data_IF_862864874508
#
_entry.id   IF_862864874508
#
_cell.length_a   1.000
_cell.length_b   1.000
_cell.length_c   1.000
_cell.angle_alpha   90.00
_cell.angle_beta   90.00
_cell.angle_gamma   90.00
#
_symmetry.space_group_name_H-M   'P 1'
#
loop_
_entity.id
_entity.type
_entity.pdbx_description
1 polymer ?
#
# COMPACT_ATOMS: atom_id res chain seq x y z
N UNK A 1 -4.49 -7.07 12.95
CA UNK A 1 -4.57 -5.75 11.96
C UNK A 1 -5.58 -4.88 12.26
N UNK A 2 -4.67 -3.88 12.79
CA UNK A 2 -6.01 -2.59 13.48
C UNK A 2 -6.51 -2.20 12.41
N UNK A 3 -7.31 -1.67 13.18
CA UNK A 3 -8.63 -1.02 11.56
C UNK A 3 -7.75 0.10 11.19
N UNK A 4 -7.56 0.38 9.84
CA UNK A 4 -6.80 1.81 9.43
C UNK A 4 -7.64 3.08 9.89
N UNK A 5 -7.59 3.84 10.70
CA UNK A 5 -7.91 5.32 11.35
C UNK A 5 -9.06 5.89 10.44
N UNK A 6 -8.46 5.98 9.64
CA UNK A 6 -9.61 6.72 8.16
C UNK A 6 -10.94 5.61 8.47
N UNK A 7 -10.69 4.54 8.21
CA UNK A 7 -11.74 3.48 7.75
C UNK A 7 -12.98 3.78 9.39
N UNK A 8 -12.59 3.96 10.77
CA UNK A 8 -12.98 3.81 11.77
C UNK A 8 -14.19 5.59 11.27
N UNK A 9 -13.19 6.25 10.89
CA UNK A 9 -14.33 7.53 10.71
C UNK A 9 -15.70 7.22 9.51
N UNK A 10 -14.92 6.78 8.71
CA UNK A 10 -16.05 6.29 7.23
C UNK A 10 -16.94 5.07 7.97
N UNK A 11 -16.77 4.71 8.76
CA UNK A 11 -17.77 3.67 9.38
C UNK A 11 -18.68 4.35 10.19
N UNK A 12 -18.63 4.93 10.63
CA UNK A 12 -19.38 6.15 11.51
C UNK A 12 -20.16 7.19 11.12
N UNK A 13 -19.48 7.93 10.25
CA UNK A 13 -20.32 8.24 8.88
C UNK A 13 -21.00 8.03 8.45
N UNK A 14 -21.21 6.30 8.42
CA UNK A 14 -21.55 5.84 7.06
C UNK A 14 -23.02 5.43 7.91
N UNK A 15 -22.58 5.16 9.31
CA UNK A 15 -23.97 4.67 10.53
C UNK A 15 -24.64 6.20 10.15
N UNK A 16 -24.23 7.41 10.46
CA UNK A 16 -25.01 8.24 10.81
C UNK A 16 -26.07 8.75 9.39
N UNK A 17 -25.11 8.33 8.17
CA UNK A 17 -25.95 8.75 6.77
C UNK A 17 -27.16 7.82 6.73
N UNK A 18 -27.22 6.25 7.16
CA UNK A 18 -27.84 5.62 6.76
C UNK A 18 -28.70 5.78 7.58
N UNK A 19 -28.94 6.62 8.89
CA UNK A 19 -30.23 7.12 10.12
C UNK A 19 -30.48 8.17 9.84
N UNK A 20 -30.20 8.82 8.74
CA UNK A 20 -30.57 10.42 8.54
C UNK A 20 -31.27 10.86 7.13
N UNK A 21 -32.24 11.96 7.14
CA UNK A 21 -33.19 11.81 6.08
C UNK A 21 -32.17 13.07 4.91
N UNK A 22 -31.46 13.79 5.42
CA UNK A 22 -30.81 14.93 4.54
C UNK A 22 -30.18 13.99 4.08
N UNK A 23 -30.10 13.98 2.49
CA UNK A 23 -29.14 13.15 1.09
C UNK A 23 -28.02 13.66 0.93
N UNK A 24 -27.53 14.40 1.33
CA UNK A 24 -26.45 16.08 1.30
C UNK A 24 -25.27 14.96 2.05
N UNK A 25 -26.08 14.57 3.49
CA UNK A 25 -25.19 13.86 4.22
C UNK A 25 -24.20 12.61 4.12
N UNK A 26 -25.59 11.79 3.11
CA UNK A 26 -24.77 10.18 2.44
C UNK A 26 -23.86 10.89 0.92
N UNK A 27 -24.48 11.80 0.69
CA UNK A 27 -23.27 12.31 -0.60
C UNK A 27 -21.85 12.72 -0.34
N UNK A 28 -21.66 13.11 1.11
CA UNK A 28 -20.82 13.79 2.13
C UNK A 28 -19.91 12.34 2.58
N UNK A 29 -20.67 11.08 3.08
CA UNK A 29 -20.50 9.78 3.41
C UNK A 29 -19.99 9.16 2.12
N UNK A 30 -20.58 9.22 1.07
CA UNK A 30 -19.65 8.86 -0.54
C UNK A 30 -18.53 9.21 -0.53
N UNK A 31 -18.53 10.53 -0.58
CA UNK A 31 -16.80 11.02 -1.03
C UNK A 31 -16.06 11.36 0.23
N UNK A 32 -15.91 10.78 1.08
CA UNK A 32 -15.49 10.66 2.82
C UNK A 32 -15.13 9.32 2.34
N UNK A 33 -15.86 8.46 1.83
CA UNK A 33 -15.37 6.72 1.32
C UNK A 33 -15.03 6.31 0.72
N UNK A 34 -14.78 6.86 -0.43
CA UNK A 34 -14.40 6.92 -1.82
C UNK A 34 -12.90 6.36 -1.96
N UNK A 35 -12.67 5.05 -2.52
CA UNK A 35 -11.19 4.38 -2.62
C UNK A 35 -10.28 5.43 -2.88
N UNK A 36 -8.80 5.00 -2.92
CA UNK A 36 -7.57 6.04 -3.10
C UNK A 36 -7.27 5.01 -4.40
N UNK A 37 -7.78 6.08 -5.50
CA UNK A 37 -7.30 6.02 -6.98
C UNK A 37 -5.62 6.20 -7.33
N UNK A 38 -5.09 5.27 -7.85
CA UNK A 38 -3.54 5.30 -8.36
C UNK A 38 -3.89 5.47 -10.02
N UNK A 39 -3.01 6.52 -10.48
CA UNK A 39 -2.53 6.58 -12.05
C UNK A 39 -1.24 5.62 -12.06
N UNK A 40 -1.14 4.25 -12.86
CA UNK A 40 0.34 3.82 -13.00
C UNK A 40 1.10 4.44 -14.35
N UNK A 41 1.89 4.83 -14.25
CA UNK A 41 2.95 5.89 -15.40
C UNK A 41 4.17 5.24 -15.56
N UNK A 42 5.31 5.33 -16.30
CA UNK A 42 6.34 4.62 -16.70
C UNK A 42 6.75 4.42 -18.06
N UNK A 43 8.04 4.37 -18.61
CA UNK A 43 8.65 4.37 -19.83
C UNK A 43 7.88 3.09 -20.83
N UNK A 44 7.96 2.91 -21.87
CA UNK A 44 7.47 1.71 -22.53
C UNK A 44 8.56 0.97 -22.53
N UNK A 45 8.26 -0.55 -21.95
CA UNK A 45 9.12 -1.68 -21.61
C UNK A 45 9.61 -2.07 -20.39
N UNK A 46 9.20 -1.63 -19.19
CA UNK A 46 9.38 -1.26 -18.12
C UNK A 46 8.28 -2.52 -17.21
N UNK A 47 7.32 -2.54 -17.96
CA UNK A 47 5.91 -3.36 -17.58
C UNK A 47 5.25 -2.97 -16.80
N UNK A 48 4.84 -1.40 -17.26
CA UNK A 48 3.87 -0.01 -16.09
C UNK A 48 2.34 -1.10 -16.58
N UNK A 49 1.99 -1.98 -17.46
CA UNK A 49 0.58 -2.17 -17.86
C UNK A 49 0.78 -3.86 -17.04
N UNK A 50 1.83 -4.15 -16.39
CA UNK A 50 1.68 -5.84 -15.31
C UNK A 50 1.43 -5.03 -14.24
N UNK A 51 2.32 -3.95 -14.03
CA UNK A 51 2.01 -3.42 -12.60
C UNK A 51 0.78 -2.85 -12.40
N UNK A 52 0.13 -2.64 -13.16
CA UNK A 52 -1.47 -1.89 -13.31
C UNK A 52 -2.41 -3.02 -12.78
N UNK A 53 -2.04 -3.83 -13.96
CA UNK A 53 -2.99 -5.12 -13.61
C UNK A 53 -2.46 -5.63 -12.34
N UNK A 54 -1.59 -5.95 -11.75
CA UNK A 54 -1.21 -6.37 -10.49
C UNK A 54 -2.16 -5.77 -9.23
N UNK A 55 -1.95 -4.30 -9.41
CA UNK A 55 -2.10 -3.41 -8.34
C UNK A 55 -3.58 -3.58 -8.56
N UNK A 56 -4.69 -3.61 -9.30
CA UNK A 56 -5.80 -3.75 -9.49
C UNK A 56 -6.25 -4.84 -9.13
N UNK A 57 -5.96 -6.05 -9.21
CA UNK A 57 -6.21 -7.87 -8.65
C UNK A 57 -5.39 -7.79 -7.71
N UNK A 58 -5.07 -6.43 -6.47
CA UNK A 58 -4.60 -6.53 -5.60
C UNK A 58 -5.54 -5.83 -4.39
N UNK A 59 -6.77 -5.34 -5.42
CA UNK A 59 -8.19 -4.55 -5.00
C UNK A 59 -7.55 -3.21 -4.97
N UNK A 60 -6.54 -2.37 -5.65
CA UNK A 60 -6.60 -0.91 -6.20
C UNK A 60 -7.04 -0.06 -6.94
N UNK A 61 -7.98 0.49 -6.49
CA UNK A 61 -8.59 1.47 -7.94
C UNK A 61 -7.61 2.00 -8.84
N UNK A 62 -7.08 1.22 -9.49
CA UNK A 62 -6.15 1.57 -11.30
C UNK A 62 -6.85 2.51 -12.03
N UNK A 63 -6.32 3.49 -12.37
CA UNK A 63 -6.87 4.60 -13.43
C UNK A 63 -5.98 4.37 -14.52
N UNK A 64 -6.70 4.33 -15.92
CA UNK A 64 -5.94 4.36 -17.21
C UNK A 64 -5.94 5.92 -17.23
N UNK A 65 -4.54 6.89 -17.80
CA UNK A 65 -4.65 7.72 -18.29
C UNK A 65 -4.11 8.99 -17.52
N UNK A 66 -4.29 10.08 -17.93
CA UNK A 66 -3.69 11.46 -17.83
C UNK A 66 -5.17 12.25 -17.56
N UNK A 67 -5.87 11.50 -16.60
CA UNK A 67 -7.17 12.03 -16.20
C UNK A 67 -6.86 12.52 -14.63
N UNK A 68 -7.74 14.08 -14.50
CA UNK A 68 -7.30 14.86 -13.04
C UNK A 68 -8.33 13.66 -11.78
N UNK A 69 -8.34 12.31 -12.02
CA UNK A 69 -9.07 11.47 -10.86
C UNK A 69 -8.22 10.64 -9.92
N UNK A 70 -6.74 10.80 -10.47
CA UNK A 70 -6.34 9.74 -9.17
C UNK A 70 -5.35 10.87 -8.12
N UNK A 71 -5.54 9.70 -7.18
CA UNK A 71 -4.85 10.53 -5.87
C UNK A 71 -3.51 10.45 -5.72
N UNK A 72 -3.34 8.93 -6.33
CA UNK A 72 -1.37 9.16 -6.27
C UNK A 72 -1.12 8.69 -7.79
N UNK A 73 -0.06 9.12 -7.80
CA UNK A 73 1.47 8.32 -9.33
C UNK A 73 2.03 7.01 -8.63
N UNK A 74 1.84 5.91 -9.47
CA UNK A 74 2.64 5.26 -9.09
C UNK A 74 3.67 4.75 -10.64
N UNK A 75 5.13 5.40 -10.57
CA UNK A 75 5.93 5.59 -11.47
C UNK A 75 6.63 4.20 -11.33
N UNK A 76 6.54 3.46 -13.21
CA UNK A 76 7.10 2.38 -13.38
C UNK A 76 8.29 2.23 -13.69
N UNK A 77 9.86 1.69 -12.83
CA UNK A 77 11.23 1.80 -14.16
C UNK A 77 11.32 0.61 -13.78
N UNK A 78 12.55 0.39 -14.25
CA UNK A 78 12.91 -0.64 -13.87
C UNK A 78 14.58 -0.79 -14.43
N UNK A 79 15.21 -1.41 -14.04
CA UNK A 79 17.10 -1.85 -13.56
C UNK A 79 17.80 -0.36 -13.13
N UNK A 80 17.24 0.75 -13.73
CA UNK A 80 18.18 2.07 -14.35
C UNK A 80 16.89 3.39 -14.12
N UNK A 81 17.27 4.41 -13.30
CA UNK A 81 16.51 5.69 -13.29
C UNK A 81 17.39 6.33 -14.66
N UNK A 82 16.29 6.90 -15.28
CA UNK A 82 17.08 7.84 -16.48
C UNK A 82 16.59 9.08 -15.88
N UNK A 83 17.06 10.16 -16.66
CA UNK A 83 16.94 11.57 -16.65
C UNK A 83 15.08 12.06 -16.84
N UNK A 84 14.72 10.61 -17.90
CA UNK A 84 13.39 11.39 -18.21
C UNK A 84 12.22 10.80 -17.11
N UNK A 85 12.78 9.80 -16.33
CA UNK A 85 12.03 8.97 -15.31
C UNK A 85 12.17 9.51 -14.13
N UNK A 86 13.54 10.54 -13.77
CA UNK A 86 13.46 12.34 -12.68
C UNK A 86 12.41 13.25 -13.39
N UNK A 87 12.30 13.81 -14.78
CA UNK A 87 11.90 14.96 -14.95
C UNK A 87 9.79 14.06 -14.58
N UNK A 88 9.95 13.26 -15.13
CA UNK A 88 8.39 12.82 -15.01
C UNK A 88 7.66 12.68 -13.48
N UNK A 89 8.62 12.01 -12.76
CA UNK A 89 8.44 12.28 -11.07
C UNK A 89 8.60 13.29 -10.59
N UNK A 90 9.29 14.30 -10.95
CA UNK A 90 9.73 15.74 -10.09
C UNK A 90 8.29 17.18 -10.95
N UNK A 91 7.56 16.50 -11.95
CA UNK A 91 6.49 17.17 -12.85
C UNK A 91 5.14 16.58 -12.11
N UNK A 92 5.68 15.71 -11.35
CA UNK A 92 3.80 14.82 -11.09
C UNK A 92 3.58 16.26 -9.91
N UNK A 93 2.15 16.35 -10.20
CA UNK A 93 1.54 17.25 -9.21
C UNK A 93 0.81 16.45 -7.76
N UNK A 94 1.24 15.28 -7.79
CA UNK A 94 0.14 14.54 -6.65
C UNK A 94 1.81 13.64 -5.81
N UNK A 95 1.30 13.02 -4.79
CA UNK A 95 2.24 12.13 -4.30
C UNK A 95 2.67 10.66 -5.19
N UNK A 96 3.97 10.85 -5.23
CA UNK A 96 4.38 9.59 -6.26
C UNK A 96 5.01 8.65 -5.44
N UNK A 97 4.77 7.19 -5.66
CA UNK A 97 5.77 6.37 -5.74
C UNK A 97 6.37 5.59 -6.47
N UNK A 98 7.26 5.83 -6.84
CA UNK A 98 8.40 5.06 -7.44
C UNK A 98 8.56 3.36 -7.29
N UNK A 99 8.18 2.43 -8.63
CA UNK A 99 8.27 1.12 -8.12
C UNK A 99 9.53 0.76 -9.39
N UNK A 100 10.40 -0.14 -8.84
CA UNK A 100 11.87 -0.86 -9.25
C UNK A 100 10.94 -2.15 -9.70
N UNK A 101 10.10 -2.50 -11.03
CA UNK A 101 9.82 -3.46 -11.37
C UNK A 101 10.56 -4.38 -12.21
N UNK A 102 10.31 -5.46 -12.32
CA UNK A 102 11.41 -6.66 -12.85
C UNK A 102 12.27 -6.74 -11.48
N UNK A 103 12.39 -6.81 -10.55
CA UNK A 103 13.06 -6.89 -9.62
C UNK A 103 13.60 -8.53 -9.01
N UNK A 104 12.86 -9.33 -9.50
CA UNK A 104 12.97 -11.06 -9.33
C UNK A 104 14.58 -10.74 -10.74
N UNK A 105 14.57 -10.33 -11.48
CA UNK A 105 15.71 -9.94 -12.73
C UNK A 105 17.71 -9.42 -12.05
N UNK A 106 16.73 -8.60 -10.74
CA UNK A 106 18.02 -8.08 -9.87
C UNK A 106 19.06 -9.20 -9.45
N UNK A 107 20.13 -8.34 -9.42
CA UNK A 107 21.64 -9.63 -9.27
C UNK A 107 21.52 -10.98 -9.62
N UNK A 108 22.24 -12.03 -9.45
CA UNK A 108 22.18 -13.57 -9.77
C UNK A 108 20.95 -14.23 -9.26
N UNK A 109 20.81 -15.37 -9.73
CA UNK A 109 19.70 -15.73 -9.31
C UNK A 109 20.36 -17.24 -8.85
N UNK A 110 21.71 -17.47 -8.90
CA UNK A 110 22.19 -18.68 -8.08
C UNK A 110 22.61 -18.45 -6.66
N UNK A 111 22.26 -17.41 -6.31
CA UNK A 111 22.84 -17.11 -4.64
C UNK A 111 23.66 -17.32 -4.45
N UNK A 112 24.68 -17.98 -4.79
CA UNK A 112 26.26 -17.88 -4.87
C UNK A 112 26.78 -16.95 -4.39
N UNK A 113 26.44 -15.93 -4.60
CA UNK A 113 27.12 -14.37 -4.55
C UNK A 113 26.66 -13.51 -3.52
N UNK A 114 25.23 -13.90 -2.81
CA UNK A 114 25.06 -13.01 -2.11
C UNK A 114 23.76 -13.03 -1.72
N UNK A 115 22.95 -11.95 -1.64
CA UNK A 115 21.22 -11.99 -1.14
C UNK A 115 21.10 -12.13 -2.51
N UNK A 116 19.28 -12.95 -2.51
CA UNK A 116 18.60 -13.37 -3.50
C UNK A 116 18.02 -12.13 -4.38
N UNK A 117 17.00 -12.13 -5.63
CA UNK A 117 16.96 -10.93 -5.93
C UNK A 117 16.61 -9.75 -5.73
N UNK A 118 15.19 -10.11 -5.15
CA UNK A 118 14.30 -9.19 -3.81
C UNK A 118 14.84 -8.65 -2.96
N UNK A 119 16.19 -8.89 -2.29
CA UNK A 119 17.04 -8.26 -1.36
C UNK A 119 17.69 -7.59 -1.78
N UNK A 120 18.08 -7.57 -3.15
CA UNK A 120 19.32 -6.99 -3.47
C UNK A 120 18.72 -5.89 -4.46
N UNK A 121 17.66 -5.98 -5.08
CA UNK A 121 16.39 -5.07 -5.65
C UNK A 121 15.87 -4.40 -4.54
N UNK A 122 15.92 -4.58 -3.41
CA UNK A 122 15.36 -3.36 -2.25
C UNK A 122 16.60 -2.53 -1.62
N UNK A 123 17.93 -3.25 -1.59
CA UNK A 123 18.96 -2.69 -1.64
C UNK A 123 18.86 -1.44 -2.73
N UNK A 124 19.07 -1.62 -3.69
CA UNK A 124 18.71 -0.85 -5.33
C UNK A 124 17.48 0.17 -4.66
N UNK A 125 16.52 0.21 -4.51
CA UNK A 125 15.49 0.95 -4.35
C UNK A 125 15.79 1.71 -3.55
N UNK A 126 16.85 1.59 -2.04
CA UNK A 126 17.49 2.99 -1.54
C UNK A 126 18.18 3.76 -2.05
N UNK A 127 19.14 3.07 -3.21
CA UNK A 127 19.90 4.09 -3.72
C UNK A 127 19.25 4.92 -4.73
N UNK A 128 18.36 4.38 -5.17
CA UNK A 128 17.80 4.96 -6.75
C UNK A 128 16.59 6.06 -6.16
N UNK A 129 16.41 5.78 -4.79
CA UNK A 129 15.03 6.69 -4.16
C UNK A 129 15.46 8.32 -4.02
N UNK A 130 17.01 7.98 -3.34
CA UNK A 130 17.50 9.54 -3.54
C UNK A 130 17.56 10.13 -4.89
N UNK A 131 18.07 9.23 -5.75
CA UNK A 131 17.79 9.73 -7.43
C UNK A 131 16.64 10.62 -8.04
N UNK A 132 15.73 9.16 -7.78
CA UNK A 132 14.09 10.15 -8.17
C UNK A 132 13.75 11.01 -7.59
N UNK A 133 14.21 11.50 -5.97
CA UNK A 133 13.16 12.11 -5.39
C UNK A 133 12.18 11.64 -4.32
N UNK A 134 11.48 10.21 -4.80
CA UNK A 134 10.50 9.66 -4.32
C UNK A 134 10.81 8.70 -3.36
N UNK A 135 9.90 8.02 -2.96
CA UNK A 135 10.18 6.54 -2.05
C UNK A 135 9.73 5.72 -3.44
N UNK A 136 10.49 4.81 -3.31
CA UNK A 136 10.48 3.63 -4.20
C UNK A 136 10.46 2.13 -3.37
N UNK A 137 10.24 1.38 -3.95
CA UNK A 137 9.80 0.08 -3.73
C UNK A 137 9.87 -1.11 -4.97
N UNK A 138 10.85 -2.16 -4.36
CA UNK A 138 10.94 -3.27 -5.13
C UNK A 138 9.49 -3.90 -5.37
N UNK A 139 9.15 -4.56 -6.97
CA UNK A 139 8.70 -5.32 -7.39
C UNK A 139 8.46 -6.11 -8.69
N UNK A 140 7.97 -7.62 -8.72
CA UNK A 140 7.81 -8.35 -9.68
C UNK A 140 6.49 -8.12 -10.03
N UNK A 141 5.94 -7.14 -11.49
CA UNK A 141 4.65 -7.12 -11.63
C UNK A 141 4.40 -8.29 -12.12
N UNK A 142 5.20 -9.39 -12.76
CA UNK A 142 4.34 -10.87 -13.40
C UNK A 142 4.14 -12.00 -12.13
N UNK A 143 5.20 -12.29 -11.33
CA UNK A 143 4.67 -12.53 -10.26
C UNK A 143 3.74 -12.23 -8.98
N UNK A 144 3.57 -11.09 -9.03
CA UNK A 144 2.20 -10.64 -8.17
C UNK A 144 0.72 -11.15 -8.98
N UNK A 145 0.88 -10.75 -10.43
CA UNK A 145 -0.14 -10.96 -11.02
C UNK A 145 -0.57 -12.49 -11.02
N UNK A 146 0.41 -13.00 -11.40
CA UNK A 146 0.14 -15.11 -10.70
C UNK A 146 0.27 -15.10 -9.93
N UNK A 147 0.57 -14.44 -8.78
CA UNK A 147 0.04 -14.76 -7.10
C UNK A 147 -1.50 -14.70 -6.73
N UNK A 148 -2.05 -13.73 -7.59
CA UNK A 148 -3.73 -13.00 -7.46
C UNK A 148 -4.19 -13.62 -8.72
N UNK A 149 -3.73 -14.72 -9.55
CA UNK A 149 -4.33 -15.86 -10.38
C UNK A 149 -4.28 -17.10 -9.29
N UNK A 150 -5.14 -18.10 -9.43
CA UNK A 150 -4.92 -19.38 -9.73
C UNK A 150 -4.13 -20.14 -10.47
N UNK A 151 -2.64 -20.80 -10.36
CA UNK A 151 -2.45 -21.93 -11.50
C UNK A 151 -2.76 -22.89 -11.50
N UNK A 152 -3.39 -23.16 -12.91
CA UNK A 152 -4.25 -23.92 -13.18
C UNK A 152 -3.49 -25.55 -13.04
N UNK A 153 -4.16 -26.50 -12.96
CA UNK A 153 -3.59 -27.91 -12.28
C UNK A 153 -2.25 -28.52 -13.40
N UNK A 154 -2.58 -28.27 -14.78
CA UNK A 154 -1.65 -28.71 -15.44
C UNK A 154 -0.42 -28.17 -15.60
N UNK A 155 -0.12 -26.70 -15.45
CA UNK A 155 1.08 -25.99 -14.83
C UNK A 155 1.59 -26.38 -13.48
N UNK A 156 0.90 -26.69 -12.57
CA UNK A 156 1.16 -27.14 -11.50
C UNK A 156 1.86 -28.55 -11.25
N UNK A 157 1.02 -29.55 -12.20
CA UNK A 157 1.27 -31.07 -12.92
C UNK A 157 3.24 -30.80 -13.13
N UNK A 158 3.11 -29.70 -14.36
CA UNK A 158 4.35 -29.46 -14.79
C UNK A 158 5.45 -29.28 -13.92
N UNK A 159 4.94 -27.86 -13.14
CA UNK A 159 6.17 -27.92 -11.99
C UNK A 159 6.29 -29.19 -11.18
N UNK A 160 5.71 -29.91 -11.30
CA UNK A 160 6.16 -31.29 -10.12
C UNK A 160 7.04 -32.20 -10.92
N UNK A 161 6.48 -32.50 -12.41
CA UNK A 161 7.28 -33.41 -13.20
C UNK A 161 8.73 -32.65 -13.56
N UNK A 162 8.70 -31.65 -13.41
CA UNK A 162 10.14 -30.45 -13.43
C UNK A 162 11.13 -31.03 -11.97
N UNK A 163 10.19 -31.02 -11.04
CA UNK A 163 10.77 -31.00 -9.72
C UNK A 163 11.08 -32.83 -9.68
N UNK A 164 10.88 -33.13 -10.19
CA UNK A 164 11.34 -34.63 -10.34
C UNK A 164 11.87 -35.05 -10.83
N UNK A 165 12.33 -34.39 -12.31
CA UNK A 165 13.32 -34.61 -13.11
C UNK A 165 14.87 -34.30 -12.13
N UNK A 166 15.99 -34.99 -12.29
CA UNK A 166 17.44 -34.64 -12.05
C UNK A 166 17.55 -33.70 -12.83
N UNK A 167 17.38 -32.93 -13.86
CA UNK A 167 17.78 -32.47 -14.58
C UNK A 167 16.83 -30.95 -14.68
N UNK A 168 16.20 -30.62 -14.01
CA UNK A 168 14.99 -29.84 -14.06
C UNK A 168 15.42 -28.78 -13.84
N UNK A 169 16.15 -28.90 -12.72
CA UNK A 169 16.84 -27.11 -12.11
C UNK A 169 17.42 -26.55 -12.90
N UNK A 170 18.46 -27.45 -13.53
CA UNK A 170 19.61 -27.14 -14.73
C UNK A 170 18.66 -26.36 -16.09
N UNK A 171 18.46 -26.97 -16.30
CA UNK A 171 17.26 -26.43 -17.70
C UNK A 171 16.98 -25.17 -17.34
N UNK A 172 16.91 -24.26 -16.04
CA UNK A 172 17.07 -22.73 -15.98
C UNK A 172 18.11 -22.29 -16.32
N UNK A 173 19.50 -22.73 -16.54
CA UNK A 173 20.37 -22.53 -16.33
C UNK A 173 21.10 -21.30 -17.61
N UNK A 174 19.91 -22.04 -18.69
CA UNK A 174 20.58 -21.80 -20.08
C UNK A 174 19.50 -20.95 -20.70
N UNK A 175 18.76 -19.56 -20.05
CA UNK A 175 18.01 -18.72 -19.82
C UNK A 175 16.56 -18.94 -20.50
N UNK A 176 15.97 -18.32 -21.07
CA UNK A 176 14.05 -18.80 -21.82
C UNK A 176 14.51 -19.66 -22.87
N UNK A 177 15.53 -19.52 -23.79
CA UNK A 177 15.80 -20.26 -25.00
C UNK A 177 16.10 -21.83 -24.40
N UNK A 178 17.24 -21.74 -23.30
CA UNK A 178 17.34 -22.72 -22.77
C UNK A 178 16.99 -23.58 -22.57
N UNK A 179 15.84 -23.34 -21.34
CA UNK A 179 14.36 -23.43 -20.78
C UNK A 179 13.43 -24.04 -22.15
N UNK A 180 13.38 -23.69 -22.91
CA UNK A 180 12.26 -24.04 -24.26
C UNK A 180 13.12 -25.35 -25.11
N UNK A 181 14.28 -25.47 -25.45
CA UNK A 181 15.09 -26.39 -25.90
C UNK A 181 15.41 -27.59 -25.00
N UNK A 182 15.88 -27.27 -23.78
CA UNK A 182 15.83 -28.72 -22.76
C UNK A 182 15.27 -29.68 -23.00
N UNK A 183 15.75 -31.18 -23.25
CA UNK A 183 15.35 -32.44 -22.92
C UNK A 183 14.76 -32.66 -21.69
N UNK A 184 13.26 -32.65 -21.45
CA UNK A 184 12.66 -32.52 -19.76
C UNK A 184 11.32 -33.34 -20.26
N UNK A 185 10.93 -34.00 -18.90
CA UNK A 185 9.19 -34.42 -19.06
C UNK A 185 8.22 -33.67 -19.43
N UNK A 186 8.36 -31.98 -19.56
CA UNK A 186 7.31 -31.60 -20.39
C UNK A 186 7.04 -30.87 -21.08
N UNK A 187 5.87 -31.07 -22.36
CA UNK A 187 5.91 -30.77 -23.22
C UNK A 187 5.91 -29.38 -23.39
N UNK A 188 6.49 -28.67 -24.51
CA UNK A 188 6.83 -27.49 -24.81
C UNK A 188 5.75 -26.41 -25.16
N UNK A 189 4.50 -27.00 -25.27
CA UNK A 189 3.71 -25.82 -24.93
C UNK A 189 2.98 -25.57 -23.51
N UNK A 190 3.41 -26.71 -22.57
CA UNK A 190 3.11 -26.27 -20.95
C UNK A 190 4.33 -25.10 -20.70
N UNK A 191 5.33 -25.53 -21.43
CA UNK A 191 6.75 -25.01 -20.61
C UNK A 191 6.53 -23.48 -21.07
N UNK A 192 6.53 -22.92 -22.45
CA UNK A 192 5.70 -21.87 -22.97
C UNK A 192 4.83 -20.99 -22.12
N UNK A 193 3.56 -21.62 -22.16
CA UNK A 193 2.60 -21.19 -21.03
C UNK A 193 3.46 -20.85 -19.12
N UNK A 194 4.28 -21.65 -18.91
CA UNK A 194 5.14 -21.85 -17.66
C UNK A 194 5.73 -20.59 -17.33
N UNK A 195 7.02 -19.94 -18.93
CA UNK A 195 7.50 -18.87 -18.74
C UNK A 195 6.39 -18.00 -19.13
N UNK A 196 5.03 -17.66 -19.66
CA UNK A 196 4.77 -16.44 -19.92
C UNK A 196 4.06 -16.32 -18.71
N UNK A 197 3.44 -16.71 -17.47
CA UNK A 197 2.79 -16.93 -16.46
C UNK A 197 3.63 -17.11 -15.14
N UNK A 198 4.98 -17.45 -15.39
CA UNK A 198 5.82 -16.89 -13.92
C UNK A 198 7.35 -16.31 -14.62
N UNK A 199 7.60 -16.71 -15.57
CA UNK A 199 8.81 -16.44 -16.22
C UNK A 199 10.07 -17.73 -15.39
N UNK A 200 11.06 -17.53 -16.04
CA UNK A 200 12.08 -18.47 -15.53
C UNK A 200 12.82 -18.70 -14.05
N UNK A 201 12.67 -17.56 -13.13
CA UNK A 201 12.64 -17.33 -12.10
C UNK A 201 11.43 -17.65 -10.97
N UNK A 202 10.20 -17.26 -11.35
CA UNK A 202 9.09 -18.36 -11.12
C UNK A 202 8.94 -19.74 -10.91
N UNK A 203 9.42 -19.73 -12.16
CA UNK A 203 9.29 -21.02 -12.41
C UNK A 203 10.76 -21.97 -11.66
N UNK A 204 11.51 -21.53 -11.36
CA UNK A 204 12.44 -22.04 -10.51
C UNK A 204 12.00 -22.05 -9.47
N UNK A 205 11.41 -20.86 -8.74
CA UNK A 205 10.22 -21.02 -7.37
C UNK A 205 9.80 -21.85 -7.36
N UNK A 206 8.68 -22.74 -8.27
CA UNK A 206 7.44 -23.44 -8.52
C UNK A 206 8.39 -25.27 -8.22
N UNK A 207 9.50 -25.04 -9.14
CA UNK A 207 10.13 -26.53 -8.63
C UNK A 207 10.69 -26.53 -7.79
N UNK A 208 11.31 -25.03 -6.99
CA UNK A 208 11.58 -25.45 -5.56
C UNK A 208 10.36 -25.45 -4.33
N UNK A 209 9.47 -25.09 -4.62
CA UNK A 209 8.11 -25.30 -4.10
C UNK A 209 7.75 -26.61 -4.05
N UNK A 210 7.50 -27.47 -5.80
CA UNK A 210 7.19 -28.35 -5.20
C UNK A 210 7.89 -29.73 -4.96
N UNK A 211 9.28 -29.89 -4.84
CA UNK A 211 10.57 -30.53 -4.75
C UNK A 211 10.40 -30.51 -2.76
N UNK A 212 9.75 -29.52 -2.35
CA UNK A 212 9.60 -29.03 -1.23
C UNK A 212 7.79 -29.78 -0.54
N UNK A 213 7.50 -30.50 -1.30
CA UNK A 213 5.76 -31.03 -1.18
C UNK A 213 4.96 -30.24 -0.89
N UNK A 214 5.11 -28.54 -1.05
CA UNK A 214 4.17 -27.02 -1.23
C UNK A 214 3.24 -27.63 -1.95
N UNK A 215 1.56 -26.98 -1.19
CA UNK A 215 0.45 -27.08 -2.18
C UNK A 215 0.40 -25.89 -3.06
N UNK A 216 -0.23 -25.82 -4.24
CA UNK A 216 -0.71 -24.86 -4.73
C UNK A 216 -1.03 -23.62 -3.94
N UNK A 217 -2.00 -23.55 -3.36
CA UNK A 217 -2.47 -22.63 -2.37
C UNK A 217 -0.97 -21.73 -1.23
N UNK A 218 -0.01 -22.35 -1.30
CA UNK A 218 1.50 -22.26 -0.17
C UNK A 218 2.70 -21.66 -1.59
N UNK A 219 2.22 -22.54 -2.16
CA UNK A 219 3.17 -21.55 -3.51
C UNK A 219 2.56 -20.14 -4.35
N UNK A 220 1.06 -20.06 -4.24
CA UNK A 220 0.31 -18.77 -4.26
C UNK A 220 0.90 -17.82 -3.40
N UNK A 221 1.07 -17.84 -2.00
CA UNK A 221 1.34 -17.00 -0.92
C UNK A 221 3.12 -17.18 -1.00
N UNK A 222 3.67 -17.89 -1.62
CA UNK A 222 5.22 -17.81 -2.11
C UNK A 222 5.21 -16.55 -2.89
N UNK A 223 4.88 -16.71 -4.28
CA UNK A 223 4.93 -15.52 -5.17
C UNK A 223 3.80 -14.33 -4.65
N UNK A 224 3.02 -14.10 -3.76
CA UNK A 224 2.87 -13.17 -3.57
C UNK A 224 3.87 -12.35 -2.31
N UNK A 225 4.56 -13.00 -1.67
CA UNK A 225 5.27 -12.77 -0.48
C UNK A 225 6.68 -12.29 -1.48
N UNK A 226 7.45 -12.74 -2.28
CA UNK A 226 8.33 -12.74 -3.29
C UNK A 226 8.30 -11.39 -4.25
N UNK A 227 6.97 -11.45 -4.62
CA UNK A 227 6.44 -10.10 -5.85
C UNK A 227 6.43 -8.98 -5.21
N UNK A 228 7.12 -8.97 -4.02
CA UNK A 228 6.78 -7.48 -3.34
C UNK A 228 5.55 -6.41 -3.51
N UNK A 229 4.32 -6.84 -3.65
CA UNK A 229 3.63 -6.22 -4.17
C UNK A 229 2.54 -5.77 -2.68
N UNK A 230 2.97 -6.65 -1.34
CA UNK A 230 2.15 -5.89 -0.31
C UNK A 230 3.23 -5.04 0.13
N UNK A 231 4.23 -4.84 -0.25
CA UNK A 231 5.33 -3.42 0.30
C UNK A 231 4.58 -2.34 -0.49
N UNK A 232 4.86 -2.47 -1.54
CA UNK A 232 4.05 -1.79 -2.88
C UNK A 232 2.33 -1.23 -2.05
N UNK A 233 1.84 -2.34 -1.64
CA UNK A 233 0.46 -1.65 -1.44
C UNK A 233 0.56 -0.89 0.27
N UNK A 234 1.67 -1.04 0.88
CA UNK A 234 1.54 -0.53 2.24
C UNK A 234 1.88 0.35 2.13
N UNK A 235 3.26 1.08 0.89
CA UNK A 235 3.50 2.05 0.46
C UNK A 235 2.74 3.81 0.23
N UNK A 236 1.49 2.81 -0.50
CA UNK A 236 0.39 3.11 -0.95
C UNK A 236 -0.38 3.73 -0.09
N UNK A 237 -0.39 2.93 0.76
CA UNK A 237 -1.42 3.69 2.16
C UNK A 237 -0.60 4.09 2.82
N UNK A 238 0.38 4.36 3.26
CA UNK A 238 0.99 5.79 4.06
C UNK A 238 1.11 6.97 3.01
N UNK A 239 1.62 7.31 2.29
CA UNK A 239 1.20 8.32 1.09
C UNK A 239 0.38 8.28 0.78
N UNK A 240 -1.28 7.48 0.74
CA UNK A 240 -2.53 8.39 0.68
C UNK A 240 -3.47 8.29 2.04
N UNK A 241 -2.51 8.28 3.24
CA UNK A 241 -2.62 9.00 4.65
C UNK A 241 -3.59 10.45 4.73
N UNK A 242 -2.59 11.68 3.86
CA UNK A 242 -2.69 12.93 3.78
C UNK A 242 -3.74 12.55 2.86
N UNK A 243 -4.36 12.29 1.77
CA UNK A 243 -5.56 12.48 1.39
C UNK A 243 -6.47 11.74 1.83
N UNK A 244 -6.47 10.91 2.86
CA UNK A 244 -7.93 10.21 3.35
C UNK A 244 -8.21 11.55 4.55
N UNK A 245 -7.28 11.65 5.34
CA UNK A 245 -7.81 12.59 6.07
C UNK A 245 -7.73 13.70 5.68
N UNK A 246 -7.42 14.51 4.39
CA UNK A 246 -7.65 15.52 3.74
C UNK A 246 -9.82 15.60 3.09
N UNK A 247 -9.90 14.23 3.00
CA UNK A 247 -11.24 13.79 2.81
C UNK A 247 -11.82 14.03 3.96
N UNK A 248 -11.67 13.80 5.19
CA UNK A 248 -12.46 13.88 7.01
C UNK A 248 -12.65 14.97 6.79
N UNK A 249 -11.08 15.83 6.48
CA UNK A 249 -11.60 17.41 7.25
C UNK A 249 -12.56 17.83 6.17
N UNK A 250 -12.51 18.03 4.74
CA UNK A 250 -13.85 18.37 3.98
C UNK A 250 -15.35 17.87 4.13
N UNK A 251 -14.97 16.37 4.57
CA UNK A 251 -16.22 16.10 4.76
C UNK A 251 -17.07 16.70 6.27
N UNK A 252 -16.03 16.94 6.97
CA UNK A 252 -16.41 17.87 8.56
C UNK A 252 -17.06 19.31 8.01
N UNK A 253 -16.31 19.73 7.47
CA UNK A 253 -16.55 21.02 7.09
C UNK A 253 -17.85 21.13 6.25
N UNK A 254 -18.18 20.33 5.22
CA UNK A 254 -19.24 20.08 4.78
C UNK A 254 -20.65 19.74 5.81
N UNK A 255 -20.42 18.79 7.05
CA UNK A 255 -21.48 18.48 7.65
C UNK A 255 -21.48 19.93 9.04
N UNK A 256 -20.64 20.51 9.34
CA UNK A 256 -20.46 21.67 9.69
C UNK A 256 -20.95 22.74 9.42
N UNK A 257 -21.25 23.00 7.96
CA UNK A 257 -22.40 23.71 7.37
C UNK A 257 -23.35 23.37 7.40
N UNK A 258 -23.90 22.30 7.61
CA UNK A 258 -25.38 21.50 7.82
C UNK A 258 -25.32 21.57 9.09
N UNK A 259 -24.65 21.36 9.91
CA UNK A 259 -25.08 21.34 11.24
C UNK A 259 -25.91 22.72 12.24
N UNK A 260 -25.47 23.88 11.08
CA UNK A 260 -26.35 24.77 11.45
C UNK A 260 -28.02 25.21 11.17
N UNK A 261 -28.45 24.26 10.79
CA UNK A 261 -30.23 24.19 10.77
C UNK A 261 -30.31 22.82 11.14
N UNK A 262 -29.13 21.87 11.54
CA UNK A 262 -29.74 20.22 12.02
C UNK A 262 -29.16 20.31 13.20
N UNK A 263 -29.60 19.87 14.29
CA UNK A 263 -28.68 19.26 15.70
C UNK A 263 -28.64 18.34 15.41
N UNK A 264 -29.34 17.08 14.72
CA UNK A 264 -28.35 15.65 14.58
C UNK A 264 -27.17 15.62 14.16
N UNK A 265 -26.67 16.71 13.11
CA UNK A 265 -25.78 16.90 12.68
C UNK A 265 -24.27 17.40 13.50
N UNK A 266 -25.44 18.60 14.21
CA UNK A 266 -24.40 18.96 15.04
C UNK A 266 -23.82 17.66 16.45
N UNK A 267 -25.20 16.91 16.97
CA UNK A 267 -24.72 16.19 17.81
C UNK A 267 -23.82 14.99 17.45
N UNK A 268 -23.85 14.32 15.91
CA UNK A 268 -22.79 13.87 15.87
C UNK A 268 -21.40 14.40 15.54
N UNK A 269 -21.25 15.25 15.05
CA UNK A 269 -19.89 16.10 15.29
C UNK A 269 -18.94 16.13 16.46
N UNK A 270 -20.21 16.44 17.74
CA UNK A 270 -19.75 16.37 18.76
C UNK A 270 -19.72 15.23 20.09
N UNK A 271 -19.91 14.30 19.18
CA UNK A 271 -20.01 12.74 19.71
C UNK A 271 -18.46 12.58 20.00
N UNK A 272 -18.33 12.01 21.20
CA UNK A 272 -17.05 11.41 21.46
C UNK A 272 -16.33 10.12 20.55
N UNK A 273 -17.59 9.79 19.90
CA UNK A 273 -17.12 7.92 19.09
C UNK A 273 -16.14 9.28 17.85
N UNK A 274 -16.96 10.29 17.06
CA UNK A 274 -16.50 10.69 16.27
C UNK A 274 -15.22 11.98 16.57
N UNK A 275 -15.21 12.09 17.33
CA UNK A 275 -14.17 12.68 18.04
C UNK A 275 -13.07 12.03 18.10
N UNK A 276 -13.26 10.80 18.69
CA UNK A 276 -11.89 9.68 18.55
C UNK A 276 -11.74 9.30 16.89
N UNK A 277 -12.80 9.22 16.09
CA UNK A 277 -12.52 8.29 15.09
C UNK A 277 -11.54 9.39 13.90
N UNK A 278 -11.99 10.72 14.10
CA UNK A 278 -11.08 11.81 13.69
C UNK A 278 -10.10 12.01 14.31
N UNK A 279 -9.40 11.79 14.88
CA UNK A 279 -8.42 11.45 16.07
C UNK A 279 -7.79 10.37 15.18
N UNK A 280 -8.37 9.32 15.54
CA UNK A 280 -7.51 8.20 14.82
C UNK A 280 -7.16 8.17 13.39
N UNK A 281 -8.08 8.89 12.09
CA UNK A 281 -8.00 9.69 10.97
C UNK A 281 -6.22 10.07 10.59
N UNK A 282 -6.43 11.38 12.18
CA UNK A 282 -5.11 12.35 12.07
C UNK A 282 -3.78 11.41 12.74
N UNK A 283 -3.82 11.09 13.57
CA UNK A 283 -2.91 9.96 13.92
C UNK A 283 -2.19 8.81 12.65
N UNK A 284 -2.97 8.90 11.79
CA UNK A 284 -2.68 7.84 10.62
C UNK A 284 -2.21 8.57 9.28
N UNK A 285 -2.03 10.15 9.48
CA UNK A 285 -1.22 11.07 8.71
C UNK A 285 0.01 11.50 9.36
N UNK A 286 0.14 11.34 11.24
CA UNK A 286 1.19 11.82 11.99
C UNK A 286 1.98 10.37 11.64
N UNK A 287 1.56 9.30 11.91
CA UNK A 287 2.40 8.17 11.30
C UNK A 287 3.28 8.35 9.90
N UNK A 288 2.38 8.50 9.43
CA UNK A 288 2.82 8.26 7.72
C UNK A 288 3.78 9.67 7.65
N UNK A 289 3.70 10.54 8.24
CA UNK A 289 4.90 11.43 8.55
C UNK A 289 5.85 11.74 9.26
N UNK A 290 5.85 10.43 10.22
CA UNK A 290 7.26 9.93 11.28
C UNK A 290 6.43 10.60 12.00
N UNK A 291 5.96 11.44 12.58
CA UNK A 291 5.63 12.29 14.04
C UNK A 291 5.12 11.48 14.86
N UNK A 292 4.29 10.33 14.77
CA UNK A 292 3.90 9.60 15.64
C UNK A 292 4.43 7.90 15.69
N UNK A 293 4.55 6.99 16.73
CA UNK A 293 4.50 5.44 16.24
C UNK A 293 3.62 5.13 17.25
N UNK A 294 2.61 4.09 16.44
CA UNK A 294 1.73 3.75 17.62
C UNK A 294 2.03 2.43 18.53
N UNK A 295 2.23 3.27 19.43
CA UNK A 295 2.37 2.21 20.87
C UNK A 295 0.93 2.58 21.65
N UNK A 296 0.98 1.45 22.27
CA UNK A 296 -0.31 1.04 23.05
C UNK A 296 -0.49 1.81 24.25
N UNK A 297 -1.36 3.09 23.98
CA UNK A 297 -1.32 4.05 24.94
C UNK A 297 -2.27 3.35 26.56
N UNK A 298 -1.35 3.67 27.88
CA UNK A 298 -1.70 3.92 28.66
C UNK A 298 -2.87 4.94 29.06
N UNK A 299 -3.67 5.08 29.56
CA UNK A 299 -4.64 6.29 29.96
C UNK A 299 -3.98 7.11 30.76
N UNK A 300 -2.76 7.14 31.40
CA UNK A 300 -2.31 8.24 32.05
C UNK A 300 -1.42 9.03 30.78
N UNK A 301 -1.50 8.46 29.57
CA UNK A 301 -0.40 9.11 28.69
C UNK A 301 -1.42 10.09 27.86
N UNK A 302 -2.51 10.10 27.86
CA UNK A 302 -3.29 10.47 27.19
C UNK A 302 -3.52 12.39 26.67
N UNK A 303 -3.39 12.67 28.51
CA UNK A 303 -3.12 13.84 28.73
C UNK A 303 -1.53 14.95 28.41
N UNK A 304 -0.41 14.43 28.45
CA UNK A 304 0.32 14.54 27.97
C UNK A 304 0.75 14.49 26.39
N UNK A 305 0.09 13.83 25.93
CA UNK A 305 -0.33 13.40 24.32
C UNK A 305 -0.91 14.66 23.72
N UNK A 306 -2.40 15.57 24.47
CA UNK A 306 -2.96 15.92 24.32
C UNK A 306 -1.91 17.95 24.16
N UNK A 307 -1.45 17.76 25.37
CA UNK A 307 -0.57 19.34 25.06
C UNK A 307 0.97 18.85 24.28
N UNK A 308 1.15 17.65 23.68
CA UNK A 308 1.97 18.06 23.14
C UNK A 308 1.96 18.16 21.40
N UNK A 309 0.30 17.98 20.81
CA UNK A 309 -0.16 17.96 19.79
C UNK A 309 -0.63 18.85 19.77
N UNK A 310 -1.29 19.78 21.18
CA UNK A 310 -1.69 21.03 20.62
C UNK A 310 -0.55 21.98 20.74
N UNK A 311 0.74 21.61 21.14
CA UNK A 311 1.74 22.83 20.91
C UNK A 311 2.61 22.61 19.32
N UNK A 312 2.31 21.10 18.98
CA UNK A 312 2.67 21.05 17.74
C UNK A 312 1.86 22.05 16.54
N UNK A 313 0.53 21.37 16.56
CA UNK A 313 -0.51 23.02 16.15
C UNK A 313 -0.28 24.29 15.88
N UNK A 314 0.82 24.72 17.10
CA UNK A 314 0.65 26.41 17.15
C UNK A 314 2.18 26.65 16.94
N UNK A 315 2.74 25.19 16.29
CA UNK A 315 4.13 25.80 15.50
C UNK A 315 4.19 26.23 14.36
N UNK A 316 5.34 26.53 13.40
CA UNK A 316 5.27 26.62 12.25
C UNK A 316 4.98 25.13 11.32
N UNK A 317 3.63 24.86 11.43
CA UNK A 317 3.30 23.92 10.43
C UNK A 317 2.52 24.24 9.25
N UNK A 318 2.07 23.55 8.21
CA UNK A 318 1.10 23.38 7.64
C UNK A 318 -0.36 23.70 8.24
N UNK A 319 -1.41 23.87 7.43
CA UNK A 319 -2.78 24.43 7.92
C UNK A 319 -3.04 22.87 8.12
N UNK A 320 -3.05 21.46 7.19
CA UNK A 320 -2.97 20.50 7.08
C UNK A 320 -3.01 19.73 8.75
N UNK A 321 -1.11 20.29 9.17
CA UNK A 321 -0.48 19.16 9.97
C UNK A 321 -1.26 20.55 11.55
N UNK A 322 -1.76 21.81 11.66
CA UNK A 322 -2.53 22.21 12.79
C UNK A 322 -3.79 21.54 13.33
N UNK A 323 -4.79 21.23 11.66
CA UNK A 323 -5.92 20.34 12.28
C UNK A 323 -5.63 18.92 12.45
N UNK A 324 -4.83 18.11 11.86
CA UNK A 324 -3.99 16.99 12.68
C UNK A 324 -3.83 17.30 13.85
N UNK A 325 -2.70 18.04 14.21
CA UNK A 325 -2.50 18.66 16.03
C UNK A 325 -3.50 19.15 16.80
N UNK A 326 -4.59 19.45 16.19
CA UNK A 326 -6.10 19.95 16.95
C UNK A 326 -6.94 18.69 17.04
N UNK A 327 -6.89 17.49 15.90
CA UNK A 327 -8.08 16.77 15.82
C UNK A 327 -6.81 15.41 17.19
N UNK A 328 -6.31 15.21 17.74
CA UNK A 328 -5.86 14.53 17.75
C UNK A 328 -5.00 14.89 19.48
N UNK A 329 -5.19 16.48 19.42
CA UNK A 329 -5.46 16.96 21.05
C UNK A 329 -6.57 16.86 21.49
N UNK A 330 -7.65 17.17 20.67
CA UNK A 330 -9.61 16.91 20.88
C UNK A 330 -9.58 15.54 21.51
N UNK A 331 -8.87 14.33 20.15
CA UNK A 331 -9.69 13.13 20.61
C UNK A 331 -8.57 12.47 22.22
N UNK A 332 -7.42 12.93 22.32
CA UNK A 332 -6.53 12.88 23.83
C UNK A 332 -7.19 13.36 25.10
N UNK A 333 -7.88 14.45 25.02
CA UNK A 333 -8.90 14.67 25.63
C UNK A 333 -10.04 14.14 25.88
N UNK A 334 -10.95 13.83 25.25
CA UNK A 334 -12.13 12.73 25.45
C UNK A 334 -11.62 12.10 25.64
N UNK A 335 -10.54 10.59 25.25
CA UNK A 335 -10.44 9.44 25.76
C UNK A 335 -9.65 9.71 27.30
N UNK A 336 -9.01 10.65 27.62
CA UNK A 336 -8.56 10.73 29.38
C UNK A 336 -9.63 11.66 30.07
N UNK A 337 -11.11 12.15 29.79
CA UNK A 337 -12.13 12.73 30.49
C UNK A 337 -12.46 11.16 30.62
N UNK A 338 -12.78 9.96 29.72
CA UNK A 338 -13.99 9.05 29.75
C UNK A 338 -12.89 8.05 30.71
N UNK A 339 -11.40 7.90 31.33
CA UNK A 339 -10.90 7.29 31.69
C UNK A 339 -10.38 7.82 33.50
N UNK A 340 -11.52 8.71 33.35
CA UNK A 340 -11.13 9.27 34.74
C UNK A 340 -10.30 9.80 35.62
N UNK A 341 -9.43 10.36 34.17
CA UNK A 341 -7.96 11.14 34.37
C UNK A 341 -7.85 12.21 35.81
N UNK A 342 -7.15 11.97 36.64
CA UNK A 342 -6.42 12.85 37.71
C UNK A 342 -5.60 14.32 36.99
N UNK A 343 -6.52 15.16 37.76
CA UNK A 343 -6.30 16.54 37.54
C UNK A 343 -4.23 16.46 37.77
N UNK A 344 -3.08 17.14 37.28
CA UNK A 344 -1.41 17.43 37.44
C UNK A 344 -1.97 17.75 38.89
N UNK A 345 -0.97 17.34 39.82
CA UNK A 345 -0.73 18.12 40.92
C UNK A 345 0.00 19.12 40.83
N UNK A 346 -0.41 20.18 41.29
CA UNK A 346 0.99 21.23 40.88
C UNK A 346 1.40 21.36 41.56
N UNK A 347 2.90 21.12 41.17
CA UNK A 347 4.59 21.64 41.72
C UNK A 347 4.25 22.66 42.20
N UNK A 348 4.32 22.91 43.74
CA UNK A 348 4.18 24.67 44.46
C UNK A 348 5.95 24.30 44.08
#
# INVERSE_FOLDING_TARGET
MTRQGHGIFVDELRAFADGHADPRVTVVARRCAAPLRVAVGGRRGVGRRTVARALALAGLAVTTGVTDAADLDVYVTAEVIKPEDTGAIAAAARPVLAVLNKADLTGSLSGRAGAGPMAAARSRCTELSARAGAPMEPMSGLLAVAAARDLDGALWAALRALAADPGGATCLDGSFAGFLAADNPVPTALRVRLLDALDVFGVALGIAAARRGRTPAQFRALLRRVSGVDAVLGRVSVLGAEVRYRRVLRAVAELEALAVVDEGIHGFLCSDDTVVARMAAAVELAEAAGLERATPEEPVAHLPRAVRWQRYGLGPVSELHRACGADIARGSLRLWSRDGGPLPRESC
#
